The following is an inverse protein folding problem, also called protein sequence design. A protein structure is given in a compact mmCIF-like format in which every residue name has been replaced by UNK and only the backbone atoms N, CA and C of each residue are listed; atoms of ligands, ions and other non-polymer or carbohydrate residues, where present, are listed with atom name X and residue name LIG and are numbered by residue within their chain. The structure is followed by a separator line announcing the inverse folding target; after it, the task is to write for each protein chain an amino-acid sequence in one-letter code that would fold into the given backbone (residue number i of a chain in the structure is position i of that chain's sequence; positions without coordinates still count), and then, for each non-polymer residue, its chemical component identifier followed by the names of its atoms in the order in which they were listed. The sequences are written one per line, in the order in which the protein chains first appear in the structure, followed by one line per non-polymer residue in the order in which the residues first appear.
data_IF_700312938332
#
_entry.id   IF_700312938332
#
_cell.length_a   1.000
_cell.length_b   1.000
_cell.length_c   1.000
_cell.angle_alpha   90.00
_cell.angle_beta   90.00
_cell.angle_gamma   90.00
#
_symmetry.space_group_name_H-M   'P 1'
#
loop_
_entity.id
_entity.type
_entity.pdbx_description
1 polymer ?
#
# COMPACT_ATOMS: atom_id res chain seq x y z
N UNK A 1 7.73 -39.45 0.08
CA UNK A 1 8.58 -38.36 0.48
C UNK A 1 7.17 -37.03 0.75
N UNK A 2 6.58 -36.97 1.81
CA UNK A 2 6.48 -35.72 1.76
C UNK A 2 7.24 -34.68 2.13
N UNK A 3 7.21 -33.72 0.76
CA UNK A 3 7.50 -32.00 1.16
C UNK A 3 6.80 -31.33 1.99
N UNK A 4 7.35 -31.31 2.94
CA UNK A 4 6.75 -30.33 4.50
C UNK A 4 6.97 -28.97 3.13
N UNK A 5 5.43 -28.09 2.90
CA UNK A 5 5.57 -27.32 2.71
C UNK A 5 6.05 -25.85 3.46
N UNK A 6 6.24 -25.10 3.04
CA UNK A 6 6.73 -23.76 4.54
C UNK A 6 5.46 -23.23 4.66
N UNK A 7 5.00 -22.84 6.04
CA UNK A 7 4.57 -22.04 7.02
C UNK A 7 3.58 -21.46 6.26
N UNK A 8 3.68 -20.48 4.73
CA UNK A 8 3.70 -19.43 4.31
C UNK A 8 2.41 -19.98 3.26
N UNK A 9 3.02 -20.93 2.64
CA UNK A 9 2.45 -21.84 1.60
C UNK A 9 1.05 -22.73 1.80
N UNK A 10 1.08 -23.11 3.33
CA UNK A 10 -0.07 -23.66 3.82
C UNK A 10 -1.11 -22.95 4.31
N UNK A 11 -0.58 -22.03 4.46
CA UNK A 11 -2.02 -20.80 5.42
C UNK A 11 -2.65 -19.82 4.01
N UNK A 12 -1.77 -19.98 2.70
CA UNK A 12 -2.11 -19.68 1.26
C UNK A 12 -2.96 -20.24 0.46
N UNK A 13 -2.98 -21.83 0.42
CA UNK A 13 -3.84 -22.60 0.11
C UNK A 13 -4.66 -22.96 1.05
N UNK A 14 -4.70 -23.39 2.66
CA UNK A 14 -6.24 -22.57 3.46
C UNK A 14 -6.64 -21.55 2.92
N UNK A 15 -5.83 -20.00 2.59
CA UNK A 15 -6.92 -19.30 2.32
C UNK A 15 -7.87 -19.57 0.88
N UNK A 16 -6.98 -19.81 0.00
CA UNK A 16 -8.04 -20.22 -1.28
C UNK A 16 -8.70 -21.34 -0.96
N UNK A 17 -8.88 -22.01 -0.32
CA UNK A 17 -10.11 -23.09 0.21
C UNK A 17 -10.92 -22.50 0.99
N UNK A 18 -10.71 -21.18 1.85
CA UNK A 18 -12.22 -20.36 2.48
C UNK A 18 -12.56 -19.69 1.65
N UNK A 19 -11.75 -19.34 0.65
CA UNK A 19 -12.38 -18.26 -0.43
C UNK A 19 -13.39 -19.07 -1.48
N UNK A 20 -12.81 -20.21 -1.54
CA UNK A 20 -13.66 -21.14 -2.38
C UNK A 20 -14.94 -22.02 -2.20
N UNK A 21 -15.33 -22.13 -0.11
CA UNK A 21 -15.71 -22.78 0.46
C UNK A 21 -16.93 -21.08 1.10
N UNK A 22 -16.35 -20.68 1.74
CA UNK A 22 -17.42 -19.32 2.08
C UNK A 22 -17.29 -18.10 1.77
N UNK A 23 -16.90 -17.65 0.34
CA UNK A 23 -16.99 -16.26 -0.13
C UNK A 23 -15.69 -15.85 0.33
N UNK A 24 -15.40 -14.67 -0.28
CA UNK A 24 -14.41 -13.64 -0.01
C UNK A 24 -14.91 -12.53 1.11
N UNK A 25 -14.16 -12.80 2.43
CA UNK A 25 -14.16 -12.09 3.88
C UNK A 25 -12.62 -11.81 3.86
N UNK A 26 -12.53 -10.89 3.49
CA UNK A 26 -10.76 -10.28 3.78
C UNK A 26 -10.66 -10.07 5.24
N UNK A 27 -10.06 -11.18 5.94
CA UNK A 27 -9.53 -10.85 7.48
C UNK A 27 -8.42 -9.67 7.14
N UNK A 28 -8.28 -9.12 8.46
CA UNK A 28 -7.45 -7.72 8.47
C UNK A 28 -5.59 -8.62 8.50
N UNK A 29 -5.23 -9.94 8.66
CA UNK A 29 -4.51 -10.30 8.71
C UNK A 29 -4.12 -10.60 7.53
N UNK A 30 -5.10 -11.58 6.28
CA UNK A 30 -4.97 -11.39 4.78
C UNK A 30 -4.12 -10.26 4.27
N UNK A 31 -4.75 -8.99 4.03
CA UNK A 31 -4.56 -7.69 3.60
C UNK A 31 -2.59 -7.57 3.80
N UNK A 32 -2.69 -7.23 5.25
CA UNK A 32 -1.84 -7.12 5.99
C UNK A 32 0.08 -7.99 5.19
N UNK A 33 -0.91 -9.44 5.42
CA UNK A 33 0.26 -10.30 4.63
C UNK A 33 0.22 -10.40 3.15
N UNK A 34 -0.27 -10.41 2.58
CA UNK A 34 -0.54 -9.64 1.14
C UNK A 34 0.41 -8.70 0.52
N UNK A 35 0.32 -7.62 1.93
CA UNK A 35 0.82 -6.35 0.82
C UNK A 35 2.50 -7.05 1.82
N UNK A 36 2.75 -7.62 2.62
CA UNK A 36 4.26 -8.20 2.99
C UNK A 36 4.57 -8.95 2.24
N UNK A 37 3.70 -9.73 1.38
CA UNK A 37 4.31 -10.58 0.65
C UNK A 37 4.35 -9.60 -1.30
N UNK A 38 3.60 -8.76 -0.91
CA UNK A 38 4.02 -7.64 -2.14
C UNK A 38 5.09 -6.85 -1.68
N UNK A 39 5.99 -7.88 -2.55
CA UNK A 39 7.80 -6.81 -2.75
C UNK A 39 7.14 -5.88 -3.32
N UNK A 40 6.82 -4.76 -3.35
CA UNK A 40 6.57 -3.63 -4.27
C UNK A 40 8.10 -2.99 -4.57
N UNK A 41 8.25 -2.85 -6.22
CA UNK A 41 8.79 -2.41 -7.05
C UNK A 41 10.80 -2.02 -6.07
N UNK A 42 12.13 -2.55 -6.17
CA UNK A 42 12.83 -2.33 -5.72
C UNK A 42 13.21 -1.12 -5.93
N UNK A 43 13.19 -0.76 -7.22
CA UNK A 43 13.58 0.06 -7.75
C UNK A 43 12.32 1.06 -9.00
N UNK A 44 12.94 1.95 -9.70
CA UNK A 44 11.65 2.45 -10.31
C UNK A 44 11.37 1.90 -11.75
N UNK A 45 10.01 1.09 -11.68
CA UNK A 45 10.08 0.17 -12.93
C UNK A 45 9.85 1.24 -14.25
N UNK A 46 9.76 2.10 -14.65
CA UNK A 46 10.00 3.03 -15.86
C UNK A 46 8.69 3.16 -15.99
N UNK A 47 8.99 2.95 -17.39
CA UNK A 47 7.68 3.83 -17.95
C UNK A 47 7.17 2.59 -18.88
N UNK A 48 6.49 1.73 -17.95
CA UNK A 48 5.48 0.37 -18.18
C UNK A 48 4.07 0.26 -18.15
N UNK A 49 3.35 -0.34 -19.03
CA UNK A 49 2.11 -0.17 -18.32
C UNK A 49 1.29 -0.88 -17.21
N UNK A 50 2.15 -1.89 -16.87
CA UNK A 50 1.95 -2.48 -15.32
C UNK A 50 3.06 -3.16 -15.15
N UNK A 51 3.35 -3.34 -13.54
CA UNK A 51 4.77 -4.08 -13.21
C UNK A 51 4.27 -5.51 -12.87
N UNK A 52 4.35 -6.35 -12.91
CA UNK A 52 4.37 -7.64 -12.19
C UNK A 52 5.39 -8.24 -11.58
N UNK A 53 5.30 -9.12 -10.46
CA UNK A 53 6.09 -10.60 -10.35
C UNK A 53 4.82 -11.66 -9.75
N UNK A 54 5.72 -12.77 -10.41
CA UNK A 54 4.81 -14.07 -10.31
C UNK A 54 5.83 -14.98 -9.53
N UNK A 55 4.87 -15.95 -9.08
CA UNK A 55 5.14 -16.95 -8.09
C UNK A 55 4.45 -18.14 -8.21
N UNK A 56 4.53 -19.23 -8.84
CA UNK A 56 4.19 -20.21 -9.02
C UNK A 56 2.52 -20.07 -9.63
N UNK A 57 1.65 -20.44 -9.27
CA UNK A 57 0.39 -19.75 -9.66
C UNK A 57 -0.08 -18.49 -8.93
N UNK A 58 0.52 -18.01 -8.11
CA UNK A 58 0.44 -16.62 -7.97
C UNK A 58 0.86 -15.27 -8.95
N UNK A 59 0.10 -14.38 -9.01
CA UNK A 59 0.88 -13.05 -9.21
C UNK A 59 0.38 -11.77 -8.80
N UNK A 60 0.97 -10.87 -8.71
CA UNK A 60 1.20 -9.50 -8.32
C UNK A 60 1.34 -8.22 -9.30
N UNK A 61 0.27 -7.88 -9.27
CA UNK A 61 0.29 -6.46 -10.67
C UNK A 61 0.11 -5.56 -9.95
N UNK A 62 0.63 -4.44 -10.35
CA UNK A 62 0.92 -2.74 -10.11
C UNK A 62 0.93 -1.88 -11.29
N UNK A 63 -0.39 -0.98 -10.64
CA UNK A 63 -0.36 0.09 -11.81
C UNK A 63 -0.59 1.39 -11.12
N UNK A 64 -0.21 2.42 -12.06
CA UNK A 64 0.02 3.60 -11.32
C UNK A 64 -1.15 4.13 -11.70
N UNK A 65 -1.31 5.21 -10.74
CA UNK A 65 -2.28 6.31 -10.40
C UNK A 65 -2.23 7.25 -11.90
N UNK A 66 -3.50 7.96 -12.31
CA UNK A 66 -3.05 9.24 -13.49
C UNK A 66 -3.86 10.14 -12.93
N UNK A 67 -2.49 11.31 -13.16
CA UNK A 67 -3.12 12.68 -12.76
C UNK A 67 -3.70 13.45 -14.11
N UNK A 68 -4.91 13.67 -14.25
CA UNK A 68 -5.89 13.80 -14.91
C UNK A 68 -5.25 15.01 -15.06
N UNK A 69 -5.00 16.47 -13.91
CA UNK A 69 -4.97 17.56 -14.62
C UNK A 69 -3.81 17.63 -15.48
N UNK A 70 -2.53 16.48 -15.29
CA UNK A 70 -0.90 17.23 -15.87
C UNK A 70 -0.98 16.15 -16.74
N UNK A 71 -1.88 15.27 -16.80
CA UNK A 71 -2.26 14.25 -18.20
C UNK A 71 -1.17 13.20 -17.96
N UNK A 72 -1.25 12.75 -17.10
CA UNK A 72 0.80 11.49 -16.77
C UNK A 72 0.54 11.17 -15.40
N UNK A 73 1.07 9.74 -15.60
CA UNK A 73 1.27 8.83 -14.81
C UNK A 73 1.68 9.27 -13.45
N UNK A 74 1.20 9.62 -12.20
CA UNK A 74 2.00 9.48 -11.06
C UNK A 74 3.04 8.60 -10.96
N UNK A 75 3.16 7.60 -11.62
CA UNK A 75 4.09 6.49 -11.64
C UNK A 75 4.15 5.60 -10.35
N UNK A 76 4.88 4.20 -10.11
CA UNK A 76 4.33 3.21 -9.59
C UNK A 76 5.34 3.78 -7.94
N UNK A 77 4.63 2.85 -6.81
CA UNK A 77 5.24 2.90 -5.57
C UNK A 77 6.82 1.96 -5.44
N UNK A 78 8.24 2.39 -5.21
CA UNK A 78 8.83 1.96 -5.37
C UNK A 78 9.84 2.27 -4.41
N UNK A 79 11.04 1.30 -3.68
CA UNK A 79 11.76 1.65 -2.67
C UNK A 79 11.47 1.42 -1.36
N UNK A 80 12.36 1.97 -0.47
CA UNK A 80 11.87 1.84 1.15
C UNK A 80 10.75 2.50 1.50
N UNK A 81 9.92 3.69 1.32
CA UNK A 81 9.50 4.55 1.53
C UNK A 81 7.78 3.94 1.59
N UNK A 82 7.39 3.50 0.20
CA UNK A 82 6.08 2.93 0.25
C UNK A 82 6.16 1.88 1.42
N UNK A 83 7.20 0.70 1.01
CA UNK A 83 7.04 -0.39 2.46
C UNK A 83 7.18 0.18 3.93
N UNK A 84 7.66 1.33 4.03
CA UNK A 84 7.46 1.37 5.33
C UNK A 84 6.41 2.16 5.71
N UNK A 85 5.55 2.73 5.04
CA UNK A 85 3.95 2.99 4.73
C UNK A 85 3.12 2.18 4.99
N UNK A 86 3.11 1.18 4.27
CA UNK A 86 2.83 -0.02 4.07
C UNK A 86 2.50 -0.97 5.47
N UNK A 87 3.45 -1.04 6.40
CA UNK A 87 4.18 -1.35 7.10
C UNK A 87 3.26 -0.55 8.54
N UNK A 88 3.07 0.72 8.45
CA UNK A 88 2.85 1.66 9.49
C UNK A 88 1.44 1.53 9.29
N UNK A 89 0.57 1.65 8.30
CA UNK A 89 -0.86 1.80 7.71
C UNK A 89 -1.33 0.14 8.57
N UNK A 90 -0.65 -0.97 8.02
CA UNK A 90 -1.37 -1.86 8.51
C UNK A 90 -1.16 -1.89 10.10
N UNK A 91 0.18 -1.78 10.77
CA UNK A 91 -0.04 -1.62 12.13
C UNK A 91 -1.06 -0.49 12.42
N UNK A 92 -1.51 0.67 12.38
CA UNK A 92 -2.07 1.39 12.74
C UNK A 92 -3.65 0.98 12.44
N UNK A 93 -3.94 0.34 11.65
CA UNK A 93 -4.93 -0.14 10.90
C UNK A 93 -5.71 -0.92 11.89
N UNK A 94 -4.64 -2.32 12.74
CA UNK A 94 -5.05 -3.15 13.25
C UNK A 94 -4.61 -2.63 15.01
N UNK A 95 -4.34 -1.16 15.19
CA UNK A 95 -4.18 -0.92 16.75
C UNK A 95 -5.07 0.56 16.59
N UNK A 96 -6.26 0.60 15.96
CA UNK A 96 -7.29 1.65 15.95
C UNK A 96 -8.75 0.89 15.75
N UNK A 97 -8.26 0.05 14.73
CA UNK A 97 -9.43 -0.83 14.43
C UNK A 97 -10.64 -0.04 13.14
N UNK A 98 -9.87 0.72 12.65
CA UNK A 98 -10.64 2.21 11.82
C UNK A 98 -9.60 2.25 10.89
N UNK A 99 -10.28 2.30 9.64
CA UNK A 99 -10.47 2.57 8.35
C UNK A 99 -9.97 4.16 7.77
N UNK A 100 -10.39 5.07 8.37
CA UNK A 100 -10.20 6.39 8.55
C UNK A 100 -8.66 6.42 9.34
N UNK A 101 -7.56 6.43 8.54
CA UNK A 101 -6.62 6.61 9.30
C UNK A 101 -6.13 8.17 9.27
N UNK A 102 -5.74 8.45 10.34
CA UNK A 102 -4.81 10.36 10.73
C UNK A 102 -3.69 10.03 10.50
N UNK A 103 -2.89 11.06 10.05
CA UNK A 103 -1.37 10.61 9.50
C UNK A 103 -0.82 11.56 10.30
N UNK A 104 -1.67 11.82 11.71
CA UNK A 104 -1.11 12.77 12.42
C UNK A 104 -1.28 14.66 12.31
N UNK A 105 -0.91 15.26 12.95
CA UNK A 105 -1.02 17.08 13.15
C UNK A 105 0.09 17.04 12.46
N UNK A 106 1.39 16.68 12.45
CA UNK A 106 2.86 17.16 11.48
C UNK A 106 3.54 16.62 10.67
N UNK A 107 3.91 16.60 9.74
CA UNK A 107 4.63 16.41 8.95
C UNK A 107 6.17 15.92 9.75
N UNK A 108 6.78 15.97 10.48
CA UNK A 108 7.92 15.86 10.90
C UNK A 108 7.47 14.96 11.64
N UNK A 109 6.31 14.80 12.45
CA UNK A 109 6.56 13.88 13.66
C UNK A 109 6.37 12.01 12.83
N UNK A 110 5.35 12.27 11.66
CA UNK A 110 4.80 11.18 11.25
C UNK A 110 6.50 10.41 10.51
N UNK A 111 7.02 11.27 10.07
CA UNK A 111 8.63 10.91 9.32
C UNK A 111 9.33 10.34 10.36
N UNK A 112 9.25 10.66 11.43
CA UNK A 112 10.24 10.60 12.98
C UNK A 112 9.86 9.03 13.01
N UNK A 113 8.46 8.88 12.64
CA UNK A 113 7.79 7.22 12.78
C UNK A 113 7.87 6.56 12.11
N UNK A 114 8.31 6.53 10.93
CA UNK A 114 8.92 6.23 9.44
C UNK A 114 10.42 5.85 9.73
N UNK A 115 11.19 6.69 11.17
CA UNK A 115 12.57 6.46 10.47
C UNK A 115 12.95 7.64 9.92
N UNK A 116 12.41 8.47 9.01
CA UNK A 116 13.32 9.17 8.21
C UNK A 116 13.77 10.76 8.81
N UNK A 117 14.58 11.59 8.40
CA UNK A 117 14.87 12.95 9.06
C UNK A 117 14.14 14.32 8.06
N UNK A 118 13.49 14.77 8.94
CA UNK A 118 12.31 15.74 8.60
C UNK A 118 13.41 16.62 8.22
N UNK A 119 14.64 17.24 9.01
CA UNK A 119 15.76 18.05 9.29
C UNK A 119 16.86 18.12 7.85
N UNK A 120 16.54 17.05 6.77
CA UNK A 120 17.93 16.94 5.70
C UNK A 120 17.39 18.02 4.53
N UNK A 121 16.77 19.03 4.36
CA UNK A 121 16.10 20.16 3.68
C UNK A 121 14.98 19.67 2.86
N UNK A 122 14.72 20.51 2.05
CA UNK A 122 13.57 20.36 0.57
C UNK A 122 13.45 20.37 -0.38
N UNK A 123 15.06 20.00 -0.44
CA UNK A 123 15.23 19.42 -1.77
C UNK A 123 14.70 18.46 -2.76
N UNK A 124 14.82 17.84 -3.85
CA UNK A 124 14.10 16.52 -4.53
C UNK A 124 15.23 15.33 -3.49
N UNK A 125 16.03 15.49 -2.78
CA UNK A 125 16.46 14.16 -2.05
C UNK A 125 16.20 14.56 -0.69
N UNK A 126 15.69 15.41 -0.52
CA UNK A 126 14.77 15.23 1.24
C UNK A 126 13.85 14.03 1.47
N UNK A 127 14.15 13.54 2.73
CA UNK A 127 13.06 12.21 2.88
C UNK A 127 11.23 13.17 2.90
N UNK A 128 11.45 14.39 3.51
CA UNK A 128 10.20 15.04 3.22
C UNK A 128 9.55 14.93 1.35
N UNK A 129 10.26 15.41 0.69
CA UNK A 129 9.88 15.42 -0.56
C UNK A 129 9.83 14.02 -0.98
N UNK A 130 10.31 13.09 -1.00
CA UNK A 130 10.55 11.54 -1.26
C UNK A 130 9.21 11.23 -0.30
N UNK A 131 9.02 11.46 0.81
CA UNK A 131 8.30 10.59 1.24
C UNK A 131 6.41 11.31 0.48
N UNK A 132 6.27 12.54 0.10
CA UNK A 132 5.21 13.05 -0.15
C UNK A 132 4.40 11.99 -1.77
N UNK A 133 5.95 12.21 -2.54
CA UNK A 133 5.55 11.45 -3.85
C UNK A 133 5.60 10.06 -3.79
N UNK A 134 6.26 9.64 -2.81
CA UNK A 134 6.01 7.91 -2.55
C UNK A 134 4.62 7.91 -1.76
N UNK A 135 4.24 9.09 -0.87
CA UNK A 135 2.85 8.41 -0.34
C UNK A 135 1.58 8.59 -1.82
N UNK A 136 1.67 9.84 -2.87
CA UNK A 136 1.17 9.57 -3.42
C UNK A 136 1.18 8.54 -4.78
N UNK A 137 2.01 8.46 -5.05
CA UNK A 137 2.52 7.13 -5.82
C UNK A 137 1.59 5.73 -5.21
N UNK A 138 2.02 5.70 -3.65
CA UNK A 138 1.14 4.31 -3.17
C UNK A 138 0.05 4.23 -3.18
N UNK A 139 -0.47 5.56 -3.01
CA UNK A 139 -2.09 5.82 -2.35
C UNK A 139 -3.37 5.51 -3.73
N UNK A 140 -2.63 6.06 -4.96
CA UNK A 140 -3.28 6.59 -5.83
C UNK A 140 -2.97 4.68 -6.88
N UNK A 141 -2.08 4.19 -6.63
CA UNK A 141 -2.12 2.51 -7.29
C UNK A 141 -2.98 1.99 -6.73
N UNK A 142 -3.15 1.00 -8.01
CA UNK A 142 -4.41 -0.29 -7.79
C UNK A 142 -3.33 -1.59 -7.99
N UNK A 143 -3.33 -2.58 -7.02
CA UNK A 143 -2.56 -3.11 -6.64
C UNK A 143 -3.99 -4.62 -7.22
N UNK A 144 -3.47 -5.67 -8.10
CA UNK A 144 -4.12 -6.86 -8.13
C UNK A 144 -3.45 -7.96 -7.85
N UNK A 145 -3.88 -8.91 -7.00
CA UNK A 145 -3.55 -10.31 -6.92
C UNK A 145 -4.45 -10.94 -7.87
N UNK A 146 -3.89 -11.86 -8.25
CA UNK A 146 -4.29 -13.18 -9.15
C UNK A 146 -3.20 -14.24 -8.73
N UNK A 147 -4.62 -15.19 -8.99
CA UNK A 147 -4.20 -16.74 -9.03
C UNK A 147 -4.76 -17.28 -9.92
N UNK A 148 -4.04 -18.27 -10.61
CA UNK A 148 -4.12 -18.99 -11.87
C UNK A 148 -3.90 -20.46 -11.38
N UNK A 149 -4.87 -21.66 -11.51
CA UNK A 149 -4.10 -22.88 -12.40
C UNK A 149 -5.02 -23.53 -13.11
N UNK A 150 -4.93 -24.86 -13.75
CA UNK A 150 -5.81 -25.62 -14.67
C UNK A 150 -7.00 -25.78 -14.37
N UNK A 151 -7.71 -25.46 -13.49
CA UNK A 151 -9.10 -25.48 -13.38
C UNK A 151 -9.86 -24.39 -12.58
N UNK A 152 -9.27 -23.27 -12.07
CA UNK A 152 -9.57 -22.31 -11.10
C UNK A 152 -8.65 -20.58 -11.69
N UNK A 153 -9.12 -19.08 -12.10
CA UNK A 153 -8.81 -18.34 -11.93
C UNK A 153 -9.68 -17.40 -10.87
N UNK A 154 -8.91 -16.43 -10.09
CA UNK A 154 -9.54 -15.89 -9.24
C UNK A 154 -8.05 -14.88 -9.28
N UNK A 155 -9.06 -13.35 -8.78
CA UNK A 155 -8.35 -12.21 -8.89
C UNK A 155 -8.79 -11.29 -7.55
N UNK A 156 -8.11 -10.52 -6.76
CA UNK A 156 -8.47 -9.29 -6.22
C UNK A 156 -7.73 -7.98 -6.15
N UNK A 157 -8.61 -7.19 -6.29
CA UNK A 157 -8.09 -5.81 -6.71
C UNK A 157 -8.04 -5.13 -5.22
N UNK A 158 -6.97 -4.45 -4.54
CA UNK A 158 -6.39 -3.52 -3.72
C UNK A 158 -6.21 -2.19 -4.13
N UNK A 159 -7.09 -1.03 -4.01
CA UNK A 159 -6.63 0.49 -3.42
C UNK A 159 -6.31 0.56 -2.42
N UNK A 160 -4.88 1.28 -2.06
CA UNK A 160 -4.49 1.58 -0.56
C UNK A 160 -5.33 2.55 -0.28
N UNK A 161 -5.79 3.69 -1.08
CA UNK A 161 -6.69 4.54 -0.33
C UNK A 161 -7.07 5.14 -1.47
N UNK A 162 -8.73 4.22 -1.56
CA UNK A 162 -9.62 4.46 -2.20
C UNK A 162 -10.10 5.85 -2.40
N UNK A 163 -10.10 6.96 -1.18
CA UNK A 163 -10.09 8.28 -0.49
C UNK A 163 -9.05 8.63 0.04
N UNK A 164 -8.60 9.79 -0.23
CA UNK A 164 -7.96 10.37 0.78
C UNK A 164 -7.80 12.12 0.31
N UNK A 165 -7.44 12.99 1.26
CA UNK A 165 -6.91 14.25 1.41
C UNK A 165 -5.33 14.38 2.04
N UNK A 166 -4.62 15.04 1.02
CA UNK A 166 -3.38 15.21 0.81
C UNK A 166 -3.11 16.80 1.57
N UNK A 167 -3.09 17.57 1.98
CA UNK A 167 -2.46 18.78 2.71
C UNK A 167 -0.82 18.83 2.52
N UNK A 168 0.00 19.36 1.97
CA UNK A 168 1.32 19.33 2.05
C UNK A 168 1.90 20.35 2.22
N UNK A 169 1.64 21.81 2.40
CA UNK A 169 1.89 23.23 2.35
C UNK A 169 0.84 23.68 3.61
N UNK A 170 1.62 23.84 4.65
CA UNK A 170 1.50 24.69 5.94
C UNK A 170 1.05 25.94 5.67
N UNK A 171 1.76 26.34 4.69
CA UNK A 171 1.11 28.10 4.43
C UNK A 171 -0.24 28.15 4.43
N UNK A 172 -0.98 27.60 3.85
CA UNK A 172 -2.33 27.80 3.12
C UNK A 172 -3.07 27.60 4.44
N UNK A 173 -3.04 27.02 5.53
CA UNK A 173 -3.88 27.75 6.64
C UNK A 173 -3.04 28.39 7.56
N UNK A 174 -3.47 29.50 7.33
CA UNK A 174 -2.93 30.92 8.27
C UNK A 174 -3.00 30.78 9.42
N UNK A 175 -1.77 30.50 9.94
CA UNK A 175 -1.48 30.17 11.54
C UNK A 175 -2.21 28.84 12.07
N UNK A 176 -1.33 27.25 11.79
CA UNK A 176 -1.65 26.44 12.78
C UNK A 176 -1.74 24.94 12.10
N UNK A 177 -0.21 24.42 12.24
CA UNK A 177 -0.07 23.30 13.02
C UNK A 177 -1.59 22.16 12.52
N UNK A 178 -1.89 22.38 11.58
CA UNK A 178 -2.95 20.80 11.64
C UNK A 178 -2.63 20.44 9.81
N UNK A 179 -1.65 19.33 9.72
CA UNK A 179 -1.94 18.22 8.75
C UNK A 179 -3.26 17.04 8.99
N UNK A 180 -4.40 17.89 8.43
CA UNK A 180 -5.53 17.06 8.45
C UNK A 180 -5.38 16.40 7.12
N UNK A 181 -4.35 15.54 6.95
CA UNK A 181 -3.87 14.27 5.75
C UNK A 181 -4.56 13.11 6.48
N UNK A 182 -5.73 12.57 5.71
CA UNK A 182 -6.12 11.38 6.48
C UNK A 182 -6.22 10.39 4.91
N UNK A 183 -6.18 9.12 5.07
CA UNK A 183 -6.25 8.44 4.02
C UNK A 183 -7.35 7.76 4.49
N UNK A 184 -8.48 7.08 3.41
CA UNK A 184 -9.65 5.61 4.13
C UNK A 184 -9.26 4.61 3.26
N UNK A 185 -8.84 3.55 3.95
CA UNK A 185 -8.19 2.36 3.74
C UNK A 185 -9.36 1.75 3.05
N UNK A 186 -8.86 1.05 2.07
CA UNK A 186 -10.11 0.06 1.37
C UNK A 186 -10.67 -0.66 2.33
N UNK A 187 -11.78 -1.14 2.10
CA UNK A 187 -13.14 -1.97 2.84
C UNK A 187 -11.91 -3.72 3.14
N UNK A 188 -10.90 -4.07 2.59
CA UNK A 188 -9.87 -4.99 2.99
C UNK A 188 -9.46 -4.60 3.72
N UNK A 189 -9.19 -3.75 4.73
CA UNK A 189 -8.50 -3.37 5.50
C UNK A 189 -9.24 -3.18 6.64
N UNK A 190 -10.61 -3.53 6.79
CA UNK A 190 -11.51 -3.98 7.63
C UNK A 190 -12.43 -5.28 7.81
N UNK A 191 -12.37 -5.86 8.60
CA UNK A 191 -13.59 -6.00 9.81
C UNK A 191 -13.48 -6.88 11.17
N UNK A 192 -14.26 -6.79 11.89
CA UNK A 192 -14.68 -7.42 12.92
C UNK A 192 -15.10 -8.18 13.15
#
# INVERSE_FOLDING_TARGET
MTKNLSPIKDRLLDFAVQVQEYGYEPEKAFVSREMVQATLPHKNPGDIPAWSRKNGNYALTIQPGWDTWNSQSVGYPYGTIPRLLIFWLTTEALRTGDRCLELGGHLAEFMQKLGLNPRNGSGKRSDSYRLRDQMQRLFRAKITFEYRDEKQQSWHDLQVAPKGMMWWDANMLGNADIWESYIELGEEFSKR
#
